data_IF_577125460009
#
_entry.id   IF_577125460009
#
_cell.length_a   1.000
_cell.length_b   1.000
_cell.length_c   1.000
_cell.angle_alpha   90.00
_cell.angle_beta   90.00
_cell.angle_gamma   90.00
#
_symmetry.space_group_name_H-M   'P 1'
#
loop_
_entity.id
_entity.type
_entity.pdbx_description
1 polymer ?
#
# COMPACT_ATOMS: atom_id res chain seq x y z
N UNK A 1 -7.73 -6.98 -1.30
CA UNK A 1 -7.69 -5.48 -1.91
C UNK A 1 -6.50 -4.22 -0.40
N UNK A 2 -7.00 -4.49 0.67
CA UNK A 2 -6.09 -3.81 1.70
C UNK A 2 -4.50 -3.96 1.50
N UNK A 3 -4.59 -5.31 1.83
CA UNK A 3 -3.37 -5.80 2.07
C UNK A 3 -2.10 -5.83 0.69
N UNK A 4 -3.32 -6.21 -0.09
CA UNK A 4 -2.30 -6.37 -1.71
C UNK A 4 -1.59 -5.01 -2.06
N UNK A 5 -2.58 -3.59 -1.80
CA UNK A 5 -2.50 -2.43 -1.91
C UNK A 5 -1.02 -2.01 -1.24
N UNK A 6 -1.51 -2.02 0.26
CA UNK A 6 -0.09 -1.60 1.19
C UNK A 6 1.27 -2.56 0.61
N UNK A 7 0.77 -3.73 0.71
CA UNK A 7 2.33 -4.43 -0.10
C UNK A 7 2.59 -3.73 -1.28
N UNK A 8 1.92 -3.49 -2.26
CA UNK A 8 2.08 -2.45 -3.38
C UNK A 8 3.16 -1.37 -2.86
N UNK A 9 2.60 -0.63 -2.41
CA UNK A 9 2.49 0.73 -2.00
C UNK A 9 3.77 1.21 -0.76
N UNK A 10 4.13 0.31 -0.20
CA UNK A 10 4.67 0.07 1.06
C UNK A 10 6.07 -0.03 0.80
N UNK A 11 7.66 0.52 1.05
CA UNK A 11 9.05 -0.08 0.88
C UNK A 11 9.09 -0.89 1.84
N UNK A 12 9.72 -1.65 0.67
CA UNK A 12 10.59 -2.66 1.77
C UNK A 12 12.08 -2.73 1.40
N UNK A 13 12.94 -2.97 2.21
CA UNK A 13 14.25 -3.67 2.85
C UNK A 13 14.92 -3.83 0.86
N UNK A 14 14.69 -4.55 0.57
CA UNK A 14 15.22 -4.78 -1.43
C UNK A 14 14.54 -4.05 -2.26
N UNK A 15 12.99 -3.22 -2.20
CA UNK A 15 12.22 -2.69 -3.25
C UNK A 15 11.57 -1.31 -2.68
N UNK A 16 11.89 -0.52 -2.76
CA UNK A 16 10.80 0.79 -3.01
C UNK A 16 9.52 0.50 -3.70
N UNK A 17 8.60 1.16 -2.43
CA UNK A 17 7.02 0.89 -2.98
C UNK A 17 6.68 1.53 -4.32
N UNK A 18 5.32 0.94 -5.00
CA UNK A 18 4.85 1.73 -6.03
C UNK A 18 4.39 2.39 -5.35
N UNK A 19 3.84 4.07 -6.62
CA UNK A 19 2.84 4.92 -6.87
C UNK A 19 1.60 4.50 -6.34
N UNK A 20 0.21 5.13 -6.17
CA UNK A 20 -1.22 4.32 -6.29
C UNK A 20 -1.81 4.02 -6.96
N UNK A 21 -1.32 4.91 -8.29
CA UNK A 21 -1.64 4.55 -9.77
C UNK A 21 -1.25 2.68 -9.79
N UNK A 22 0.01 2.48 -10.16
CA UNK A 22 0.63 1.26 -9.69
C UNK A 22 -0.33 -0.26 -9.12
N UNK A 23 -0.71 0.43 -7.93
CA UNK A 23 -1.36 -0.52 -7.08
C UNK A 23 -2.93 -0.69 -7.48
N UNK A 24 -3.29 0.65 -7.83
CA UNK A 24 -5.15 0.47 -8.07
C UNK A 24 -4.83 -0.30 -9.89
N UNK A 25 -3.58 0.10 -10.58
CA UNK A 25 -3.86 -1.02 -12.01
C UNK A 25 -3.87 -2.24 -11.44
N UNK A 26 -2.89 -2.88 -10.78
CA UNK A 26 -3.18 -4.10 -10.48
C UNK A 26 -4.12 -4.72 -9.39
N UNK A 27 -5.36 -3.71 -8.65
CA UNK A 27 -6.60 -4.38 -7.88
C UNK A 27 -7.21 -4.23 -8.95
N UNK A 28 -7.58 -3.32 -10.07
CA UNK A 28 -8.29 -3.38 -11.37
C UNK A 28 -7.97 -4.79 -12.48
N UNK A 29 -7.18 -4.89 -12.71
CA UNK A 29 -6.70 -6.43 -13.35
C UNK A 29 -7.12 -7.57 -12.84
N UNK A 30 -6.92 -7.40 -11.22
CA UNK A 30 -7.65 -9.11 -10.73
C UNK A 30 -8.65 -8.40 -10.12
N UNK A 31 -9.50 -7.29 -10.54
CA UNK A 31 -11.05 -7.11 -10.20
C UNK A 31 -12.50 -8.61 -10.79
N UNK A 32 -12.53 -8.83 -10.09
CA UNK A 32 -13.66 -10.16 -10.34
C UNK A 32 -13.31 -11.57 -10.38
N UNK A 33 -11.96 -11.71 -9.98
CA UNK A 33 -11.19 -12.99 -9.78
C UNK A 33 -10.96 -13.03 -8.44
N UNK A 34 -9.77 -12.40 -7.74
CA UNK A 34 -8.88 -12.40 -6.53
C UNK A 34 -9.52 -11.02 -5.95
N UNK A 35 -10.15 -10.12 -6.49
CA UNK A 35 -10.92 -9.56 -5.68
C UNK A 35 -12.18 -8.99 -6.04
N UNK A 36 -13.16 -8.48 -5.19
CA UNK A 36 -15.21 -7.98 -5.34
C UNK A 36 -14.73 -7.09 -6.28
N UNK A 37 -15.40 -6.91 -7.34
CA UNK A 37 -15.60 -5.48 -8.17
C UNK A 37 -16.40 -4.69 -7.24
N UNK A 38 -16.53 -4.62 -6.27
CA UNK A 38 -17.27 -3.60 -5.73
C UNK A 38 -16.71 -2.80 -4.77
N UNK A 39 -15.51 -3.63 -4.53
CA UNK A 39 -14.74 -3.14 -3.20
C UNK A 39 -13.49 -2.52 -4.23
N UNK A 40 -13.17 -2.90 -5.38
CA UNK A 40 -12.26 -2.48 -6.02
C UNK A 40 -12.82 -1.50 -6.93
N UNK A 41 -14.44 -1.10 -6.85
CA UNK A 41 -14.35 0.24 -7.58
C UNK A 41 -14.92 1.21 -6.71
N UNK A 42 -15.20 1.03 -5.20
CA UNK A 42 -15.45 1.89 -4.06
C UNK A 42 -13.60 2.36 -3.84
N UNK A 43 -12.36 1.56 -3.87
CA UNK A 43 -11.09 1.88 -3.88
C UNK A 43 -10.88 2.91 -5.15
N UNK A 44 -11.35 2.78 -6.53
CA UNK A 44 -10.99 3.67 -7.44
C UNK A 44 -11.70 5.20 -7.49
N UNK A 45 -12.53 5.41 -6.66
CA UNK A 45 -13.27 6.70 -6.15
C UNK A 45 -12.77 7.37 -5.61
N UNK A 46 -11.76 7.27 -4.76
CA UNK A 46 -10.56 7.67 -3.83
C UNK A 46 -9.78 8.44 -4.95
N UNK A 47 -9.40 9.71 -4.48
CA UNK A 47 -8.72 10.49 -5.35
C UNK A 47 -7.24 10.23 -4.86
N UNK A 48 -5.63 10.41 -5.61
CA UNK A 48 -4.81 9.30 -5.52
C UNK A 48 -3.62 11.05 -4.51
N UNK A 49 -4.24 11.89 -4.40
CA UNK A 49 -3.98 13.46 -4.03
C UNK A 49 -4.74 12.94 -2.32
N UNK A 50 -5.96 12.81 -2.57
CA UNK A 50 -6.82 12.65 -0.94
C UNK A 50 -6.18 11.63 -0.16
N UNK A 51 -5.40 10.05 -0.69
CA UNK A 51 -5.00 9.26 -0.64
C UNK A 51 -3.17 9.46 0.14
N UNK A 52 -2.97 10.38 -0.44
CA UNK A 52 -1.20 10.44 -0.52
C UNK A 52 -1.57 11.71 0.54
N UNK A 53 -2.31 12.63 1.08
CA UNK A 53 -2.93 13.45 2.75
C UNK A 53 -3.15 12.78 3.37
N UNK A 54 -3.57 11.50 2.88
CA UNK A 54 -4.00 10.17 4.49
C UNK A 54 -2.65 9.83 4.70
N UNK A 55 -2.34 9.05 4.08
CA UNK A 55 -0.49 8.42 4.41
C UNK A 55 0.39 9.33 4.85
N UNK A 56 0.41 10.73 4.37
CA UNK A 56 1.19 11.88 5.13
C UNK A 56 0.79 11.75 6.45
N UNK A 57 -0.75 11.58 7.21
CA UNK A 57 -1.23 11.50 8.53
C UNK A 57 -0.52 10.71 9.65
N UNK A 58 -0.05 9.37 9.18
CA UNK A 58 0.13 8.72 9.48
C UNK A 58 1.81 8.51 9.92
N UNK A 59 2.34 8.89 11.13
CA UNK A 59 4.03 8.34 11.25
C UNK A 59 4.28 7.43 11.40
N UNK A 60 4.52 6.50 10.85
CA UNK A 60 4.80 4.86 11.16
C UNK A 60 6.11 5.72 12.24
N UNK A 61 5.96 4.50 12.94
CA UNK A 61 7.48 5.01 14.10
C UNK A 61 8.55 3.43 13.49
N UNK A 62 9.38 4.53 13.09
CA UNK A 62 10.82 3.65 12.91
C UNK A 62 10.89 2.99 13.73
N UNK A 63 11.51 1.70 12.86
CA UNK A 63 11.75 0.39 13.95
C UNK A 63 13.29 0.85 13.75
N UNK A 64 14.07 1.34 14.77
CA UNK A 64 15.61 1.27 14.69
C UNK A 64 15.74 0.50 15.71
N UNK A 65 16.43 -0.47 14.60
CA UNK A 65 17.28 -1.38 15.01
C UNK A 65 18.05 -1.56 16.62
N UNK A 66 17.68 -2.72 16.85
CA UNK A 66 18.68 -3.07 18.07
C UNK A 66 18.89 -4.48 17.87
N UNK A 67 20.14 -5.29 17.01
CA UNK A 67 20.80 -6.00 16.63
C UNK A 67 21.79 -5.29 17.94
N UNK A 68 21.56 -5.78 19.36
CA UNK A 68 22.64 -5.74 20.51
C UNK A 68 23.28 -7.57 20.53
N UNK A 69 24.22 -7.53 19.85
CA UNK A 69 25.13 -8.54 19.89
C UNK A 69 25.55 -8.50 21.39
N UNK A 70 24.93 -9.22 22.36
CA UNK A 70 25.42 -9.43 23.64
C UNK A 70 25.24 -10.70 24.22
N UNK A 71 26.32 -11.54 23.85
CA UNK A 71 26.95 -12.73 25.02
C UNK A 71 27.22 -14.15 24.14
#
# INVERSE_FOLDING_TARGET
VADTFDAITSDRVYRRGRPYQDALEELLKFSGTQFDPKVVEAFARIDPDEWEALRSKCPSETVKEQHAIAC
#
